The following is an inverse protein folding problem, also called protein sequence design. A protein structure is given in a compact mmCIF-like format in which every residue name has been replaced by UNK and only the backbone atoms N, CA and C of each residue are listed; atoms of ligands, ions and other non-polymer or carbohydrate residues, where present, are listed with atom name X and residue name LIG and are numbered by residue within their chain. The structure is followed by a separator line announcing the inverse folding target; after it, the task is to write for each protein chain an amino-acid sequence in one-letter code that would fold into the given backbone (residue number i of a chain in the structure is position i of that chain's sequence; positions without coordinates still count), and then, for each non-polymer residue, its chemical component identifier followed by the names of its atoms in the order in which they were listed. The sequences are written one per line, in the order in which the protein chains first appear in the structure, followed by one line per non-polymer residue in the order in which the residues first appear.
data_IF_425482610728
#
_entry.id   IF_425482610728
#
_cell.length_a   1.000
_cell.length_b   1.000
_cell.length_c   1.000
_cell.angle_alpha   90.00
_cell.angle_beta   90.00
_cell.angle_gamma   90.00
#
_symmetry.space_group_name_H-M   'P 1'
#
loop_
_entity.id
_entity.type
_entity.pdbx_description
1 polymer ?
#
# COMPACT_ATOMS: atom_id res chain seq x y z
N UNK A 1 -7.34 -2.49 15.24
CA UNK A 1 -7.73 -2.54 13.72
C UNK A 1 -9.15 -1.41 13.82
N UNK A 2 -10.16 -1.73 15.10
CA UNK A 2 -11.24 -1.07 14.89
C UNK A 2 -11.16 0.88 15.16
N UNK A 3 -9.67 0.94 15.98
CA UNK A 3 -9.39 2.35 16.03
C UNK A 3 -9.15 2.85 15.22
N UNK A 4 -8.05 2.11 14.28
CA UNK A 4 -7.66 2.64 12.36
C UNK A 4 -9.20 2.90 11.77
N UNK A 5 -10.34 2.40 11.65
CA UNK A 5 -11.46 2.56 10.84
C UNK A 5 -11.99 3.34 11.46
N UNK A 6 -12.34 3.48 13.02
CA UNK A 6 -13.11 4.74 13.34
C UNK A 6 -12.92 6.05 12.64
N UNK A 7 -11.55 6.05 13.41
CA UNK A 7 -10.50 7.81 12.97
C UNK A 7 -10.88 7.79 11.32
N UNK A 8 -10.23 6.14 10.41
CA UNK A 8 -10.34 6.89 8.83
C UNK A 8 -12.16 7.08 8.89
N UNK A 9 -12.95 7.08 8.93
CA UNK A 9 -14.47 6.88 8.60
C UNK A 9 -14.78 8.81 9.08
N UNK A 10 -14.11 9.24 10.71
CA UNK A 10 -14.01 10.70 11.12
C UNK A 10 -13.59 11.30 9.79
N UNK A 11 -11.92 11.32 9.82
CA UNK A 11 -11.28 12.01 8.74
C UNK A 11 -11.92 11.93 6.96
N UNK A 12 -12.59 11.15 6.43
CA UNK A 12 -13.18 11.06 5.09
C UNK A 12 -14.12 11.59 5.48
N UNK A 13 -15.09 11.44 6.12
CA UNK A 13 -15.90 12.54 6.15
C UNK A 13 -15.60 14.04 6.62
N UNK A 14 -14.74 14.19 7.31
CA UNK A 14 -14.49 15.65 8.00
C UNK A 14 -13.82 16.17 6.29
N UNK A 15 -13.08 15.48 5.92
CA UNK A 15 -12.36 15.80 4.29
C UNK A 15 -13.62 15.93 3.30
N UNK A 16 -14.46 15.45 2.88
CA UNK A 16 -15.66 15.09 1.95
C UNK A 16 -16.53 16.47 2.65
N UNK A 17 -16.83 16.88 3.83
CA UNK A 17 -18.13 18.19 3.88
C UNK A 17 -16.55 19.62 4.12
N UNK A 18 -15.88 19.60 3.99
CA UNK A 18 -14.65 20.53 3.77
C UNK A 18 -14.68 20.68 2.25
N UNK A 19 -14.61 19.71 1.56
CA UNK A 19 -14.92 19.83 -0.35
C UNK A 19 -16.20 19.94 -0.06
N UNK A 20 -17.44 19.48 0.21
CA UNK A 20 -18.18 19.87 -0.23
C UNK A 20 -19.16 21.51 0.08
N UNK A 21 -18.33 21.66 1.82
CA UNK A 21 -18.94 23.53 1.99
C UNK A 21 -17.40 24.32 0.56
N UNK A 22 -17.20 23.72 0.04
CA UNK A 22 -15.67 24.88 -0.93
C UNK A 22 -14.85 25.34 0.01
N UNK A 23 -14.37 25.06 1.39
CA UNK A 23 -13.22 25.22 2.13
C UNK A 23 -12.38 24.80 1.45
N UNK A 24 -12.35 23.69 0.90
CA UNK A 24 -11.20 23.44 0.21
C UNK A 24 -11.35 22.86 -1.24
N UNK A 25 -10.34 22.69 -2.57
CA UNK A 25 -10.84 22.18 -3.54
C UNK A 25 -10.57 21.09 -3.80
N UNK A 26 -10.29 20.64 -5.01
CA UNK A 26 -10.81 19.39 -5.57
C UNK A 26 -8.85 18.56 -4.79
N UNK A 27 -7.79 19.19 -5.67
CA UNK A 27 -6.39 18.93 -5.69
C UNK A 27 -6.31 18.88 -3.92
N UNK A 28 -6.58 19.51 -3.05
CA UNK A 28 -6.22 19.85 -1.82
C UNK A 28 -7.22 18.83 -0.67
N UNK A 29 -8.02 18.26 -1.14
CA UNK A 29 -9.05 16.45 -0.73
C UNK A 29 -8.23 15.90 -1.19
N UNK A 30 -7.88 15.88 -2.53
CA UNK A 30 -6.98 14.54 -2.68
C UNK A 30 -5.62 14.31 -1.96
N UNK A 31 -4.97 15.49 -1.68
CA UNK A 31 -3.76 14.97 -0.78
C UNK A 31 -4.46 15.00 0.35
N UNK A 32 -5.36 15.57 1.29
CA UNK A 32 -5.46 15.00 2.65
C UNK A 32 -6.38 13.41 2.64
N UNK A 33 -7.28 13.16 1.08
CA UNK A 33 -7.61 11.70 1.43
C UNK A 33 -5.92 10.67 1.39
N UNK A 34 -4.86 11.03 0.33
CA UNK A 34 -3.44 10.55 0.57
C UNK A 34 -3.14 10.44 1.56
N UNK A 35 -2.64 11.54 2.72
CA UNK A 35 -2.04 11.25 3.71
C UNK A 35 -3.13 10.59 4.77
N UNK A 36 -4.43 10.47 4.97
CA UNK A 36 -5.04 9.73 5.74
C UNK A 36 -5.02 8.23 5.35
N UNK A 37 -4.84 7.95 4.34
CA UNK A 37 -4.56 6.44 3.21
C UNK A 37 -3.47 6.31 3.66
N UNK A 38 -1.88 7.05 3.67
CA UNK A 38 -0.81 6.91 4.30
C UNK A 38 -0.47 6.63 5.80
N UNK A 39 -1.46 7.43 6.16
CA UNK A 39 -1.14 6.80 7.68
C UNK A 39 -1.83 5.86 8.11
N UNK A 40 -2.70 5.33 7.65
CA UNK A 40 -3.31 3.89 7.55
C UNK A 40 -3.12 2.59 7.44
N UNK A 41 -2.16 3.05 6.08
CA UNK A 41 -0.91 2.10 5.48
C UNK A 41 -0.13 1.79 6.92
N UNK A 42 0.57 3.07 7.06
CA UNK A 42 1.95 2.98 7.74
C UNK A 42 1.73 1.76 9.19
N UNK A 43 0.39 2.57 9.83
CA UNK A 43 0.19 2.15 11.11
C UNK A 43 -0.01 0.59 10.73
N UNK A 44 -1.07 -0.07 10.27
CA UNK A 44 -1.26 -1.70 9.46
C UNK A 44 -0.07 -1.94 9.06
N UNK A 45 0.72 -1.67 8.30
CA UNK A 45 2.14 -2.15 8.04
C UNK A 45 2.67 -2.47 9.31
N UNK A 46 2.91 -2.32 10.14
CA UNK A 46 3.81 -2.37 11.41
C UNK A 46 2.75 -3.17 12.14
N UNK A 47 2.09 -3.35 12.75
CA UNK A 47 1.25 -3.87 13.25
C UNK A 47 1.05 -5.37 12.52
N UNK A 48 0.68 -5.48 10.91
CA UNK A 48 1.11 -6.54 10.43
C UNK A 48 2.42 -7.57 10.43
N UNK A 49 3.47 -6.81 10.06
CA UNK A 49 4.76 -7.33 10.13
C UNK A 49 4.92 -7.74 11.66
N UNK A 50 4.82 -7.36 12.33
CA UNK A 50 4.68 -7.49 14.09
C UNK A 50 3.58 -9.07 14.29
N UNK A 51 2.80 -8.86 13.53
CA UNK A 51 1.73 -10.11 13.93
C UNK A 51 2.61 -11.19 12.97
N UNK A 52 2.32 -11.38 11.89
CA UNK A 52 3.72 -12.38 11.61
C UNK A 52 4.76 -12.84 11.99
N UNK A 53 5.66 -11.97 12.39
CA UNK A 53 6.81 -12.42 12.92
C UNK A 53 6.93 -12.80 14.59
N UNK A 54 5.59 -13.07 15.21
CA UNK A 54 5.33 -13.28 16.14
C UNK A 54 4.74 -14.60 16.38
N UNK A 55 4.06 -15.24 14.89
CA UNK A 55 3.83 -16.69 14.29
C UNK A 55 4.62 -17.31 13.87
N UNK A 56 5.64 -16.70 12.93
CA UNK A 56 6.16 -17.55 12.15
C UNK A 56 8.13 -16.94 12.70
N UNK A 57 9.19 -17.53 13.12
CA UNK A 57 10.33 -17.69 13.18
C UNK A 57 10.97 -17.26 11.90
N UNK A 58 12.13 -16.38 11.80
CA UNK A 58 12.63 -15.61 10.69
C UNK A 58 12.85 -14.34 10.65
N UNK A 59 13.49 -13.84 9.63
CA UNK A 59 13.37 -12.17 9.01
C UNK A 59 12.94 -11.81 7.61
N UNK A 60 12.03 -10.81 7.57
CA UNK A 60 11.38 -10.27 6.19
C UNK A 60 12.95 -10.10 5.24
N UNK A 61 13.60 -8.96 6.36
CA UNK A 61 14.84 -8.36 5.64
C UNK A 61 14.00 -6.84 5.14
N UNK A 62 14.63 -6.18 4.55
CA UNK A 62 14.22 -4.89 4.07
C UNK A 62 12.71 -5.23 3.29
N UNK A 63 12.04 -4.61 3.87
CA UNK A 63 10.50 -4.01 2.97
C UNK A 63 10.07 -2.55 2.67
N UNK A 64 9.23 -2.49 1.69
CA UNK A 64 8.26 -1.26 1.46
C UNK A 64 7.40 -1.16 0.66
N UNK A 65 6.65 -0.55 1.37
CA UNK A 65 4.97 -0.97 0.44
C UNK A 65 5.14 0.62 -0.29
N UNK A 66 4.94 0.54 -1.52
CA UNK A 66 4.89 1.69 -2.69
C UNK A 66 3.34 1.87 -2.83
N UNK A 67 2.93 3.10 -2.85
CA UNK A 67 1.74 3.40 -3.18
C UNK A 67 2.15 3.75 -5.45
N UNK A 68 0.85 3.35 -5.76
CA UNK A 68 0.86 3.70 -7.02
C UNK A 68 -0.43 4.44 -7.55
N UNK A 69 -0.67 4.97 -9.44
CA UNK A 69 -1.73 5.44 -9.75
C UNK A 69 -2.05 6.53 -9.13
N UNK A 70 -3.35 6.48 -8.27
CA UNK A 70 -3.71 7.83 -7.76
C UNK A 70 -3.10 8.18 -6.78
N UNK A 71 -3.22 6.96 -5.83
CA UNK A 71 -2.62 6.68 -4.56
C UNK A 71 -1.10 7.53 -4.45
N UNK A 72 -0.22 7.36 -5.43
CA UNK A 72 1.12 7.20 -5.57
C UNK A 72 0.90 8.94 -6.11
N UNK A 73 0.34 9.07 -6.89
CA UNK A 73 0.30 10.58 -6.81
C UNK A 73 -0.80 11.72 -6.38
N UNK A 74 -1.16 10.80 -5.32
CA UNK A 74 -1.83 11.93 -4.47
C UNK A 74 -3.00 12.19 -4.88
N UNK A 75 -4.00 11.50 -5.16
CA UNK A 75 -4.85 12.18 -5.94
C UNK A 75 -6.09 11.59 -5.66
N UNK A 76 -6.45 10.90 -4.45
CA UNK A 76 -7.69 9.93 -4.18
C UNK A 76 -8.55 11.00 -3.74
N UNK A 77 -10.16 10.05 -3.52
CA UNK A 77 -10.81 10.55 -3.46
C UNK A 77 -11.56 9.86 -2.38
N UNK A 78 -12.88 9.62 -1.75
CA UNK A 78 -13.41 9.30 -1.18
C UNK A 78 -13.72 8.05 -1.24
N UNK A 79 -13.81 7.51 -2.62
CA UNK A 79 -13.84 5.78 -2.71
C UNK A 79 -12.92 5.67 -3.59
N UNK A 80 -11.86 5.91 -3.80
CA UNK A 80 -10.97 5.34 -4.45
C UNK A 80 -10.44 4.30 -3.62
N UNK A 81 -9.72 3.48 -4.28
CA UNK A 81 -8.98 1.71 -4.16
C UNK A 81 -7.33 2.90 -3.94
N UNK A 82 -7.10 1.23 -3.27
CA UNK A 82 -5.50 1.85 -2.89
C UNK A 82 -4.59 0.83 -4.14
N UNK A 83 -4.03 1.31 -5.27
CA UNK A 83 -2.77 0.50 -6.04
C UNK A 83 -1.80 0.47 -4.80
N UNK A 84 -1.21 -0.46 -4.50
CA UNK A 84 -0.55 -0.76 -4.06
C UNK A 84 0.53 -1.79 -4.47
N UNK A 85 1.90 -1.54 -4.16
CA UNK A 85 3.18 -3.08 -4.42
C UNK A 85 4.10 -3.30 -3.15
N UNK A 86 4.51 -4.40 -2.33
CA UNK A 86 5.06 -4.78 -1.68
C UNK A 86 6.48 -5.46 -2.19
N UNK A 87 7.60 -4.67 -2.19
CA UNK A 87 8.98 -4.72 -2.76
C UNK A 87 9.19 -4.94 -1.18
N UNK A 88 10.88 -6.15 -1.60
CA UNK A 88 11.45 -6.91 -0.63
C UNK A 88 13.01 -7.00 -0.78
N UNK A 89 13.66 -7.27 0.10
CA UNK A 89 15.39 -7.44 -0.08
C UNK A 89 14.95 -8.31 0.89
N UNK A 90 15.40 -10.13 1.05
CA UNK A 90 15.14 -10.96 1.90
C UNK A 90 16.45 -10.89 2.93
N UNK A 91 16.31 -11.32 3.85
CA UNK A 91 17.98 -11.14 4.78
C UNK A 91 18.02 -12.85 4.57
N UNK A 92 16.84 -13.79 5.10
CA UNK A 92 17.31 -15.15 4.90
C UNK A 92 16.04 -16.00 3.51
N UNK A 93 16.65 -17.16 3.62
CA UNK A 93 15.75 -17.93 2.95
C UNK A 93 14.41 -18.04 3.28
N UNK A 94 14.10 -17.85 4.92
CA UNK A 94 12.50 -17.44 5.20
C UNK A 94 11.99 -16.33 4.97
N UNK A 95 12.54 -14.88 4.14
CA UNK A 95 12.06 -13.69 3.83
C UNK A 95 11.34 -13.86 2.93
N UNK A 96 11.44 -14.54 2.17
CA UNK A 96 10.12 -14.79 0.73
C UNK A 96 8.48 -15.25 1.14
N UNK A 97 8.70 -16.27 1.90
CA UNK A 97 7.80 -16.91 2.66
C UNK A 97 6.96 -15.57 3.96
N UNK A 98 7.86 -14.92 4.26
CA UNK A 98 7.39 -13.77 5.66
C UNK A 98 6.85 -12.62 4.41
N UNK A 99 7.41 -12.11 3.46
CA UNK A 99 6.80 -11.29 3.02
C UNK A 99 5.64 -11.37 2.11
N UNK A 100 5.27 -12.76 1.93
CA UNK A 100 3.82 -12.88 1.04
C UNK A 100 3.21 -12.89 2.20
N UNK A 101 3.42 -13.47 3.55
CA UNK A 101 2.30 -13.49 4.75
C UNK A 101 2.04 -12.45 5.43
N UNK A 102 3.37 -11.62 5.16
CA UNK A 102 3.06 -9.52 5.56
C UNK A 102 1.77 -9.10 4.61
N UNK A 103 2.43 -9.23 3.09
CA UNK A 103 1.35 -8.52 2.31
C UNK A 103 0.12 -9.02 2.16
N UNK A 104 -0.27 -10.11 2.82
CA UNK A 104 -1.94 -10.98 2.52
C UNK A 104 -2.23 -10.78 3.88
N UNK A 105 -1.45 -10.29 4.91
CA UNK A 105 -1.79 -10.60 6.40
C UNK A 105 -2.42 -8.57 5.95
N UNK A 106 -1.49 -7.38 5.14
CA UNK A 106 -1.84 -6.07 5.39
C UNK A 106 -2.85 -5.87 4.35
N UNK A 107 -3.01 -6.53 3.16
CA UNK A 107 -4.63 -6.17 2.33
C UNK A 107 -5.57 -7.10 3.40
N UNK A 108 -5.58 -7.78 4.08
CA UNK A 108 -6.56 -8.60 4.90
C UNK A 108 -7.00 -7.25 5.90
N UNK A 109 -6.02 -6.85 6.45
CA UNK A 109 -6.93 -5.95 7.40
C UNK A 109 -6.92 -4.50 6.84
N UNK A 110 -6.88 -3.92 5.03
CA UNK A 110 -7.26 -2.78 4.85
C UNK A 110 -8.08 -3.50 4.41
N UNK A 111 -8.79 -4.34 3.77
CA UNK A 111 -10.21 -4.07 3.35
C UNK A 111 -10.74 -5.17 3.70
N UNK A 112 -10.44 -6.03 4.75
CA UNK A 112 -11.79 -6.62 5.38
C UNK A 112 -12.82 -6.44 6.03
N UNK A 113 -14.05 -6.29 5.50
CA UNK A 113 -15.17 -5.91 6.07
C UNK A 113 -15.58 -5.93 7.32
N UNK A 114 -16.02 -5.33 8.30
CA UNK A 114 -16.29 -5.88 10.26
C UNK A 114 -17.41 -4.89 10.17
N UNK A 115 -17.82 -4.99 11.58
CA UNK A 115 -18.95 -4.16 11.72
C UNK A 115 -18.26 -2.74 11.69
N UNK A 116 -17.41 -2.03 12.08
CA UNK A 116 -16.91 -0.48 11.60
C UNK A 116 -16.69 -0.57 10.04
N UNK A 117 -17.19 -1.56 9.15
CA UNK A 117 -16.50 -1.30 7.21
C UNK A 117 -14.99 -2.01 7.20
N UNK A 118 -15.26 -1.59 5.70
CA UNK A 118 -13.87 -1.85 5.22
C UNK A 118 -12.83 -0.55 5.96
N UNK A 119 -11.42 -0.92 5.41
CA UNK A 119 -10.77 0.99 5.35
C UNK A 119 -10.61 1.17 3.82
N UNK A 120 -10.29 0.47 2.54
CA UNK A 120 -10.33 0.44 1.59
C UNK A 120 -9.92 -0.61 0.73
N UNK A 121 -11.10 -0.67 -0.42
CA UNK A 121 -10.35 -2.00 -1.51
C UNK A 121 -8.73 -1.86 -1.99
N UNK A 122 -8.19 -2.63 -1.58
CA UNK A 122 -6.69 -2.81 -2.51
C UNK A 122 -6.71 -3.47 -3.76
N UNK A 123 -5.69 -2.42 -4.82
CA UNK A 123 -5.61 -3.17 -6.01
C UNK A 123 -4.05 -3.18 -5.76
N UNK A 124 -3.52 -4.38 -6.65
CA UNK A 124 -2.27 -5.31 -6.98
C UNK A 124 -1.92 -5.27 -7.90
N UNK A 125 -2.53 -4.85 -9.13
CA UNK A 125 -2.54 -5.25 -10.62
C UNK A 125 -1.28 -4.87 -11.20
N UNK A 126 -1.17 -3.64 -10.86
CA UNK A 126 0.79 -2.64 -11.19
C UNK A 126 1.85 -3.40 -10.91
N UNK A 127 1.76 -4.19 -10.41
CA UNK A 127 3.14 -5.34 -9.55
C UNK A 127 3.32 -5.96 -11.18
N UNK A 128 4.72 -6.01 -11.49
CA UNK A 128 5.32 -7.27 -12.41
C UNK A 128 4.30 -8.36 -11.94
N UNK A 129 3.71 -8.68 -13.44
CA UNK A 129 3.17 -9.68 -14.19
C UNK A 129 1.98 -9.22 -13.89
N UNK A 130 1.72 -8.11 -13.35
CA UNK A 130 0.15 -8.11 -12.51
C UNK A 130 -0.66 -9.09 -11.99
N UNK A 131 -1.90 -9.72 -11.86
CA UNK A 131 -2.43 -10.82 -11.75
C UNK A 131 -1.70 -12.34 -11.46
N UNK A 132 -1.02 -12.49 -12.48
CA UNK A 132 0.18 -13.54 -12.38
C UNK A 132 1.47 -13.70 -11.23
N UNK A 133 1.91 -12.36 -11.38
CA UNK A 133 2.82 -11.93 -10.58
C UNK A 133 2.75 -12.76 -9.27
N UNK A 134 3.71 -12.45 -7.99
CA UNK A 134 3.51 -12.70 -6.46
C UNK A 134 3.41 -11.53 -6.00
N UNK A 135 2.46 -12.03 -5.28
CA UNK A 135 1.86 -10.48 -4.13
C UNK A 135 2.73 -9.81 -3.39
N UNK A 136 4.32 -10.64 -2.98
CA UNK A 136 5.55 -9.73 -2.53
C UNK A 136 6.73 -9.89 -3.90
N UNK A 137 6.99 -8.69 -4.19
CA UNK A 137 8.12 -8.69 -5.41
C UNK A 137 9.22 -8.25 -4.74
N UNK A 138 10.40 -9.73 -5.09
CA UNK A 138 11.62 -9.09 -4.98
C UNK A 138 12.23 -8.45 -5.42
N UNK A 139 13.11 -7.09 -4.67
CA UNK A 139 13.47 -6.21 -5.39
C UNK A 139 14.74 -6.38 -6.80
N UNK A 140 15.00 -7.73 -6.55
CA UNK A 140 15.89 -8.05 -7.42
C UNK A 140 15.20 -8.99 -8.74
N UNK A 141 14.22 -9.09 -9.10
CA UNK A 141 12.89 -9.74 -9.65
C UNK A 141 12.31 -8.49 -10.18
N UNK A 142 11.91 -7.20 -9.44
CA UNK A 142 11.63 -6.21 -10.16
C UNK A 142 12.61 -5.45 -10.79
N UNK A 143 13.81 -5.96 -10.92
CA UNK A 143 14.71 -4.75 -11.37
C UNK A 143 15.37 -5.53 -12.80
N UNK A 144 14.55 -6.85 -12.79
CA UNK A 144 15.18 -8.02 -13.87
C UNK A 144 13.61 -7.49 -14.78
N UNK A 145 12.75 -7.40 -14.08
CA UNK A 145 11.21 -7.73 -15.01
C UNK A 145 11.29 -6.10 -15.78
N UNK A 146 11.69 -5.00 -15.13
CA UNK A 146 11.79 -3.62 -16.22
C UNK A 146 12.90 -3.38 -16.51
N UNK A 147 13.98 -4.31 -16.89
CA UNK A 147 15.04 -4.37 -17.91
C UNK A 147 14.53 -5.19 -19.00
N UNK A 148 14.08 -6.43 -18.86
CA UNK A 148 14.21 -7.16 -19.99
C UNK A 148 12.30 -7.38 -20.28
N UNK A 149 11.10 -7.22 -19.67
CA UNK A 149 9.66 -7.74 -19.93
C UNK A 149 8.98 -6.49 -20.23
N UNK A 150 9.35 -5.67 -19.22
CA UNK A 150 8.03 -4.56 -18.79
C UNK A 150 8.01 -4.36 -20.14
N UNK A 151 6.23 -4.01 -20.22
CA UNK A 151 5.81 -2.87 -21.42
C UNK A 151 5.14 -1.37 -20.63
N UNK A 152 5.71 -0.83 -22.06
CA UNK A 152 5.95 0.87 -21.72
C UNK A 152 4.86 1.66 -21.16
N UNK A 153 3.46 0.91 -21.21
CA UNK A 153 3.17 1.43 -19.92
C UNK A 153 2.59 1.18 -18.61
N UNK A 154 3.84 0.05 -17.80
CA UNK A 154 4.48 -0.38 -16.58
C UNK A 154 5.04 0.62 -16.22
N UNK A 155 5.98 1.03 -17.33
CA UNK A 155 7.04 2.22 -16.69
C UNK A 155 6.26 3.63 -16.49
N UNK A 156 5.15 3.91 -17.36
CA UNK A 156 4.30 5.16 -17.13
C UNK A 156 3.53 4.92 -15.65
N UNK A 157 3.24 3.57 -14.99
CA UNK A 157 2.61 3.06 -14.02
C UNK A 157 3.60 3.63 -12.74
N UNK A 158 4.88 3.57 -13.03
CA UNK A 158 6.03 3.61 -12.00
C UNK A 158 6.06 5.26 -11.98
N UNK A 159 5.94 6.16 -12.96
CA UNK A 159 5.98 7.55 -12.59
C UNK A 159 5.26 8.18 -11.39
N UNK A 160 4.54 8.08 -11.22
CA UNK A 160 3.77 7.93 -9.41
C UNK A 160 4.20 6.61 -8.39
N UNK A 161 4.80 6.01 -8.90
CA UNK A 161 5.57 5.48 -7.57
C UNK A 161 5.88 5.70 -6.11
N UNK A 162 5.86 6.47 -5.04
CA UNK A 162 6.34 6.16 -3.54
C UNK A 162 6.20 5.29 -2.52
N UNK A 163 7.03 5.63 -1.88
CA UNK A 163 7.03 4.82 -0.73
C UNK A 163 6.09 5.15 0.46
N UNK A 164 5.38 4.65 1.09
CA UNK A 164 4.71 4.73 1.91
C UNK A 164 4.43 4.38 3.99
N UNK A 165 5.37 2.89 3.49
CA UNK A 165 5.34 2.82 4.88
C UNK A 165 7.02 1.55 4.56
N UNK A 166 7.68 1.32 5.54
CA UNK A 166 8.96 0.29 5.66
C UNK A 166 10.26 1.21 5.69
N UNK A 167 10.98 0.49 4.85
CA UNK A 167 12.50 1.01 4.32
C UNK A 167 12.00 1.93 3.21
N UNK A 168 12.20 3.48 3.29
CA UNK A 168 11.76 4.41 2.62
C UNK A 168 13.22 4.27 1.14
N UNK A 169 14.37 4.19 0.94
CA UNK A 169 15.39 3.80 0.37
C UNK A 169 14.95 2.70 -0.89
N UNK A 170 14.28 1.63 0.01
CA UNK A 170 14.11 0.51 -1.08
C UNK A 170 13.07 0.92 -2.05
N UNK A 171 12.05 1.91 -1.56
CA UNK A 171 10.87 2.16 -2.58
C UNK A 171 11.25 3.70 -3.39
N UNK A 172 12.49 3.76 -3.21
CA UNK A 172 12.76 5.02 -4.37
C UNK A 172 13.35 4.47 -5.81
#
# INVERSE_FOLDING_TARGET
LNIARRFHREEAFRIGYQLLRGAIGAAEAGIAYADLADACVSVLADVCEKDVLARFPGRIGKWSVCALGKFGGRELTATSDLDLMLIYEPEDETGANLATRFVQRLIAALSAPTEEGALYEVDMQLRPSGRAGPVAVKLSSFERYYREDAWTWEFMALTRIRPVAGDPELGR
#
